data_IF_961677486264
#
_entry.id   IF_961677486264
#
_cell.length_a   1.000
_cell.length_b   1.000
_cell.length_c   1.000
_cell.angle_alpha   90.00
_cell.angle_beta   90.00
_cell.angle_gamma   90.00
#
_symmetry.space_group_name_H-M   'P 1'
#
loop_
_entity.id
_entity.type
_entity.pdbx_description
1 polymer ?
#
# COMPACT_ATOMS: atom_id res chain seq x y z
N UNK A 1 1.50 -10.18 -14.00
CA UNK A 1 0.52 -9.74 -13.41
C UNK A 1 -0.66 -11.13 -13.10
N UNK A 2 -1.25 -10.44 -11.26
CA UNK A 2 -1.86 -11.20 -10.84
C UNK A 2 -3.78 -11.28 -11.25
N UNK A 3 -4.21 -12.05 -11.95
CA UNK A 3 -5.46 -11.33 -12.70
C UNK A 3 -6.44 -11.84 -11.57
N UNK A 4 -7.44 -11.26 -11.51
CA UNK A 4 -8.77 -12.02 -10.85
C UNK A 4 -9.18 -12.99 -11.21
N UNK A 5 -9.23 -13.21 -12.53
CA UNK A 5 -9.93 -14.54 -13.24
C UNK A 5 -9.39 -15.66 -12.85
N UNK A 6 -7.34 -15.57 -12.57
CA UNK A 6 -7.08 -16.88 -12.05
C UNK A 6 -6.88 -17.29 -10.74
N UNK A 7 -7.32 -15.76 -9.83
CA UNK A 7 -7.77 -16.06 -8.09
C UNK A 7 -9.47 -16.92 -8.22
N UNK A 8 -9.97 -16.61 -8.98
CA UNK A 8 -11.33 -16.83 -8.94
C UNK A 8 -11.57 -18.30 -9.71
N UNK A 9 -11.03 -18.67 -10.66
CA UNK A 9 -11.20 -20.03 -11.26
C UNK A 9 -9.72 -21.29 -10.30
N UNK A 10 -9.34 -20.43 -9.29
CA UNK A 10 -8.15 -21.42 -8.13
C UNK A 10 -9.21 -21.48 -7.32
N UNK A 11 -9.87 -20.21 -6.38
CA UNK A 11 -11.28 -20.19 -5.73
C UNK A 11 -12.47 -21.18 -5.91
N UNK A 12 -12.57 -21.67 -7.18
CA UNK A 12 -13.99 -22.18 -7.33
C UNK A 12 -13.57 -23.84 -7.94
N UNK A 13 -12.84 -23.88 -7.90
CA UNK A 13 -11.74 -25.54 -8.03
C UNK A 13 -11.71 -26.08 -6.08
N UNK A 14 -11.20 -25.04 -5.37
CA UNK A 14 -11.24 -25.37 -3.77
C UNK A 14 -12.45 -25.67 -3.58
N UNK A 15 -13.43 -24.32 -3.91
CA UNK A 15 -14.63 -24.71 -3.36
C UNK A 15 -15.53 -25.82 -4.11
N UNK A 16 -15.39 -26.14 -4.61
CA UNK A 16 -16.47 -27.14 -5.46
C UNK A 16 -17.32 -26.55 -6.44
N UNK A 17 -17.09 -25.09 -7.11
CA UNK A 17 -18.28 -24.40 -7.72
C UNK A 17 -17.72 -23.67 -8.77
N UNK A 18 -16.73 -24.43 -9.55
CA UNK A 18 -16.06 -24.35 -11.22
C UNK A 18 -16.87 -23.32 -12.12
N UNK A 19 -18.23 -23.78 -11.93
CA UNK A 19 -19.30 -22.90 -12.43
C UNK A 19 -19.64 -21.46 -12.22
N UNK A 20 -19.27 -21.37 -10.54
CA UNK A 20 -19.59 -19.78 -9.90
C UNK A 20 -21.26 -19.86 -9.69
N UNK A 21 -22.04 -21.08 -9.49
CA UNK A 21 -23.37 -21.14 -9.39
C UNK A 21 -23.54 -20.64 -7.91
N UNK A 22 -23.00 -21.32 -6.84
CA UNK A 22 -23.15 -21.19 -5.67
C UNK A 22 -22.62 -19.91 -4.98
N UNK A 23 -21.02 -19.50 -5.54
CA UNK A 23 -20.62 -18.57 -5.21
C UNK A 23 -20.34 -17.34 -6.39
N UNK A 24 -21.34 -16.40 -6.90
CA UNK A 24 -20.87 -15.85 -7.69
C UNK A 24 -19.94 -15.11 -8.36
N UNK A 25 -19.36 -14.73 -9.47
CA UNK A 25 -18.18 -14.06 -9.48
C UNK A 25 -17.80 -13.17 -8.87
N UNK A 26 -18.97 -11.96 -9.09
CA UNK A 26 -19.32 -10.68 -8.08
C UNK A 26 -18.81 -10.41 -6.67
N UNK A 27 -19.40 -11.47 -6.25
CA UNK A 27 -18.82 -11.60 -4.75
C UNK A 27 -17.85 -12.35 -4.46
N UNK A 28 -17.53 -13.16 -5.07
CA UNK A 28 -15.63 -13.37 -5.21
C UNK A 28 -14.78 -12.78 -5.62
N UNK A 29 -15.20 -11.43 -6.40
CA UNK A 29 -14.50 -10.05 -6.72
C UNK A 29 -14.19 -9.03 -5.43
N UNK A 30 -15.70 -9.12 -4.88
CA UNK A 30 -15.86 -8.41 -3.20
C UNK A 30 -14.94 -8.92 -2.67
N UNK A 31 -14.60 -10.53 -2.22
CA UNK A 31 -13.62 -10.86 -1.67
C UNK A 31 -12.23 -10.80 -1.50
N UNK A 32 -11.88 -11.47 -2.89
CA UNK A 32 -10.84 -10.69 -3.41
C UNK A 32 -10.31 -9.20 -3.02
N UNK A 33 -10.90 -8.29 -3.58
CA UNK A 33 -10.84 -7.15 -3.05
C UNK A 33 -10.43 -6.62 -1.25
N UNK A 34 -11.62 -7.40 -1.12
CA UNK A 34 -10.80 -7.20 0.83
C UNK A 34 -10.04 -8.13 1.61
N UNK A 35 -9.60 -9.41 0.66
CA UNK A 35 -8.22 -10.00 1.08
C UNK A 35 -6.76 -8.83 0.83
N UNK A 36 -6.98 -8.41 -0.39
CA UNK A 36 -6.15 -7.32 -0.98
C UNK A 36 -6.29 -5.69 0.00
N UNK A 37 -7.14 -6.04 0.60
CA UNK A 37 -7.29 -4.89 2.06
C UNK A 37 -6.58 -4.93 3.36
N UNK A 38 -7.35 -6.67 3.50
CA UNK A 38 -6.51 -7.40 4.40
C UNK A 38 -4.98 -7.45 4.44
N UNK A 39 -4.79 -7.94 3.34
CA UNK A 39 -2.99 -8.05 2.63
C UNK A 39 -2.10 -6.67 3.28
N UNK A 40 -2.96 -5.50 2.65
CA UNK A 40 -2.13 -4.17 3.08
C UNK A 40 -2.28 -3.82 4.22
N UNK A 41 -3.46 -4.24 5.11
CA UNK A 41 -3.37 -3.63 6.71
C UNK A 41 -2.24 -4.19 7.33
N UNK A 42 -1.89 -5.58 6.80
CA UNK A 42 -1.31 -6.48 8.07
C UNK A 42 0.20 -6.09 7.38
N UNK A 43 0.60 -5.54 6.11
CA UNK A 43 1.87 -5.32 5.31
C UNK A 43 1.67 -4.14 4.39
N UNK A 44 1.78 -2.86 4.96
CA UNK A 44 1.10 -1.67 3.73
C UNK A 44 2.35 -1.41 2.60
N UNK A 45 3.65 -2.35 2.95
CA UNK A 45 4.65 -2.42 1.62
C UNK A 45 4.27 -3.38 0.54
N UNK A 46 3.25 -4.50 0.55
CA UNK A 46 2.68 -5.11 -0.31
C UNK A 46 2.90 -4.53 -1.36
N UNK A 47 2.21 -3.41 -1.32
CA UNK A 47 1.92 -2.46 -2.82
C UNK A 47 2.42 -1.42 -1.94
N UNK A 48 3.32 -0.61 -3.00
CA UNK A 48 4.09 0.46 -2.84
C UNK A 48 4.98 0.75 -3.73
N UNK A 49 4.93 2.37 -4.42
CA UNK A 49 5.58 3.15 -5.19
C UNK A 49 6.42 4.05 -5.27
N UNK A 50 7.19 4.24 -5.35
CA UNK A 50 8.49 5.37 -5.79
C UNK A 50 7.83 6.33 -6.52
N UNK A 51 7.01 7.65 -6.02
CA UNK A 51 6.60 8.91 -6.53
C UNK A 51 7.85 10.22 -6.46
N UNK A 52 7.81 10.87 -7.91
CA UNK A 52 8.66 12.21 -7.24
C UNK A 52 7.24 13.14 -6.94
N UNK A 53 7.48 13.62 -5.81
CA UNK A 53 5.80 14.64 -5.08
C UNK A 53 6.83 16.07 -4.96
N UNK A 54 5.91 16.94 -5.57
CA UNK A 54 5.90 18.27 -5.55
C UNK A 54 5.50 18.56 -4.24
N UNK A 55 6.62 19.89 -3.56
CA UNK A 55 6.24 20.21 -2.18
C UNK A 55 5.23 22.03 -2.25
N UNK A 56 4.78 21.81 -1.43
CA UNK A 56 3.65 23.26 -1.14
C UNK A 56 5.00 23.85 -0.10
N UNK A 57 4.88 25.55 -0.24
CA UNK A 57 5.34 26.11 0.77
C UNK A 57 4.89 26.34 1.93
N UNK A 58 5.78 25.90 2.89
CA UNK A 58 5.79 25.77 4.48
C UNK A 58 6.28 24.50 4.90
N UNK A 59 6.21 24.33 6.23
CA UNK A 59 6.46 23.56 7.00
C UNK A 59 6.04 21.90 6.65
N UNK A 60 4.36 21.69 6.94
CA UNK A 60 3.52 20.67 6.62
C UNK A 60 3.17 20.57 5.13
N UNK A 61 3.91 19.46 4.74
CA UNK A 61 3.10 18.71 3.37
C UNK A 61 1.99 17.40 3.30
N UNK A 62 1.54 17.19 2.55
CA UNK A 62 0.35 16.19 2.49
C UNK A 62 0.70 15.56 1.00
N UNK A 63 0.81 13.73 1.44
CA UNK A 63 0.94 12.76 0.41
C UNK A 63 -0.49 13.43 -0.49
N UNK A 64 -0.39 13.53 -1.85
CA UNK A 64 -0.84 13.80 -3.07
C UNK A 64 -1.97 12.64 -3.10
N UNK A 65 -3.04 13.00 -2.56
CA UNK A 65 -4.17 12.24 -3.14
C UNK A 65 -4.86 11.48 -4.39
N UNK A 66 -4.99 10.45 -4.79
CA UNK A 66 -5.48 10.18 -5.91
C UNK A 66 -6.62 10.75 -6.11
N UNK A 67 -6.30 11.61 -7.74
CA UNK A 67 -7.17 12.30 -8.49
C UNK A 67 -8.08 12.03 -9.34
N UNK A 68 -7.75 11.03 -9.94
CA UNK A 68 -8.38 10.25 -11.20
C UNK A 68 -9.08 9.16 -10.11
N UNK A 69 -10.27 8.78 -10.86
CA UNK A 69 -11.13 7.31 -10.65
C UNK A 69 -10.06 6.18 -11.05
N UNK A 70 -10.59 4.93 -10.14
CA UNK A 70 -9.20 4.21 -10.68
C UNK A 70 -7.79 4.31 -10.67
N UNK A 71 -7.17 5.42 -10.01
CA UNK A 71 -6.03 5.08 -9.83
C UNK A 71 -5.38 4.72 -8.18
N UNK A 72 -4.81 4.37 -8.05
CA UNK A 72 -4.39 3.77 -6.70
C UNK A 72 -4.63 4.63 -5.84
N UNK A 73 -5.02 4.39 -4.23
CA UNK A 73 -4.76 4.99 -3.29
C UNK A 73 -4.27 5.59 -2.27
N UNK A 74 -3.47 6.57 -1.95
CA UNK A 74 -2.44 6.24 -0.88
C UNK A 74 -2.93 5.89 0.60
N UNK A 75 -2.21 5.16 0.86
CA UNK A 75 -2.50 4.49 2.70
C UNK A 75 -1.83 5.12 3.45
N UNK A 76 -0.32 5.13 3.60
CA UNK A 76 0.68 5.97 4.40
C UNK A 76 1.90 6.16 3.61
N UNK A 77 2.67 7.29 4.06
CA UNK A 77 3.81 7.21 4.02
C UNK A 77 5.64 6.48 4.16
N UNK A 78 5.38 5.95 3.25
CA UNK A 78 6.77 4.74 3.96
C UNK A 78 8.06 5.30 4.07
N UNK A 79 8.55 6.53 3.53
CA UNK A 79 9.33 7.39 3.51
C UNK A 79 9.93 8.67 2.40
N UNK A 80 10.84 9.49 2.87
CA UNK A 80 11.34 10.32 2.07
C UNK A 80 12.46 9.76 2.07
N UNK A 81 13.73 9.98 0.43
CA UNK A 81 15.18 9.45 0.32
C UNK A 81 15.87 10.23 -0.12
N UNK A 82 15.08 11.29 -0.79
CA UNK A 82 16.34 12.37 -1.26
C UNK A 82 15.35 13.17 -2.20
N UNK A 83 16.19 15.15 -1.91
CA UNK A 83 15.22 15.47 -3.15
C UNK A 83 16.08 15.39 -4.39
N UNK A 84 14.84 15.82 -5.06
CA UNK A 84 14.56 15.55 -6.91
C UNK A 84 15.19 16.77 -7.34
N UNK A 85 16.36 17.09 -8.70
CA UNK A 85 16.20 17.86 -9.21
C UNK A 85 15.30 17.52 -10.52
N UNK A 86 15.48 16.65 -11.38
CA UNK A 86 14.77 16.70 -12.24
C UNK A 86 13.83 14.97 -12.26
N UNK A 87 12.67 15.67 -12.29
CA UNK A 87 11.62 14.20 -12.14
C UNK A 87 11.38 12.88 -13.50
N UNK A 88 12.18 13.40 -14.81
CA UNK A 88 12.19 12.60 -15.56
C UNK A 88 12.90 11.57 -15.63
N UNK A 89 12.55 10.48 -16.35
CA UNK A 89 13.08 9.65 -16.34
C UNK A 89 14.54 9.44 -16.92
N UNK A 90 16.08 9.31 -16.83
CA UNK A 90 16.28 8.87 -15.55
C UNK A 90 16.13 10.19 -14.39
N UNK A 91 15.31 9.59 -12.80
CA UNK A 91 15.33 11.06 -11.96
C UNK A 91 16.75 11.51 -11.50
N UNK A 92 17.16 12.78 -11.74
CA UNK A 92 18.18 13.03 -11.23
C UNK A 92 18.04 13.81 -9.61
N UNK A 93 18.81 12.76 -8.75
CA UNK A 93 19.13 13.04 -7.62
C UNK A 93 19.53 13.95 -7.14
N UNK A 94 19.08 15.01 -5.51
CA UNK A 94 19.87 15.94 -4.80
C UNK A 94 20.12 15.01 -3.32
N UNK A 95 20.28 16.14 -2.71
CA UNK A 95 20.61 15.67 -1.11
C UNK A 95 19.99 15.07 -0.51
N UNK A 96 20.28 13.99 0.04
CA UNK A 96 19.53 12.63 0.83
C UNK A 96 19.05 13.73 2.09
N UNK A 97 18.00 13.12 2.03
CA UNK A 97 17.02 13.55 3.08
C UNK A 97 16.86 12.70 4.72
N UNK A 98 17.23 12.96 5.92
CA UNK A 98 16.78 12.26 7.57
C UNK A 98 15.74 12.28 7.86
N UNK A 99 15.00 11.37 8.68
CA UNK A 99 14.28 11.78 9.55
C UNK A 99 14.92 11.98 10.45
N UNK A 100 14.02 12.77 11.06
CA UNK A 100 14.40 13.62 12.54
C UNK A 100 13.49 13.21 13.77
N UNK A 101 13.22 13.27 14.99
CA UNK A 101 12.54 13.44 15.76
C UNK A 101 11.98 14.34 16.20
N UNK A 102 10.57 14.55 16.31
CA UNK A 102 9.90 16.07 16.51
C UNK A 102 10.52 16.98 17.69
N UNK A 103 10.67 16.33 18.84
CA UNK A 103 11.51 16.63 19.98
C UNK A 103 12.82 17.25 19.83
N UNK A 104 13.63 16.60 18.83
CA UNK A 104 14.86 16.97 18.68
C UNK A 104 15.18 18.10 17.77
N UNK A 105 14.11 18.10 16.87
CA UNK A 105 14.49 19.60 15.83
C UNK A 105 13.07 20.69 16.60
N UNK A 106 12.24 20.92 17.47
CA UNK A 106 11.97 21.54 18.74
C UNK A 106 12.67 22.09 19.47
N UNK A 107 13.78 21.32 19.99
CA UNK A 107 14.53 21.58 20.65
C UNK A 107 16.03 22.39 20.60
N UNK A 108 16.48 22.04 19.19
CA UNK A 108 17.32 22.28 18.19
C UNK A 108 16.80 24.31 17.75
N UNK A 109 15.89 23.91 17.00
CA UNK A 109 15.51 25.06 16.69
C UNK A 109 13.93 25.74 16.46
N UNK A 110 13.44 25.98 17.78
CA UNK A 110 11.84 26.00 18.06
C UNK A 110 11.29 26.90 17.58
N UNK A 111 11.76 27.59 16.61
CA UNK A 111 11.15 28.87 15.82
C UNK A 111 10.86 28.25 14.07
N UNK A 112 11.16 26.79 13.97
CA UNK A 112 11.61 26.43 12.26
C UNK A 112 10.55 26.51 11.80
N UNK A 113 9.05 26.82 11.91
CA UNK A 113 7.75 26.86 11.45
C UNK A 113 7.65 28.48 11.26
N UNK A 114 8.68 29.09 11.60
CA UNK A 114 8.34 30.13 11.11
C UNK A 114 9.30 31.19 10.27
N UNK A 115 9.05 31.42 8.71
CA UNK A 115 9.98 31.79 7.42
C UNK A 115 11.12 32.95 7.71
N UNK A 116 10.22 33.51 8.97
CA UNK A 116 11.03 34.63 9.28
C UNK A 116 12.22 34.30 10.56
N UNK A 117 12.20 33.36 10.92
CA UNK A 117 13.56 32.81 11.75
C UNK A 117 14.18 32.10 10.72
N UNK A 118 13.82 30.72 9.83
CA UNK A 118 14.05 30.09 8.97
C UNK A 118 13.73 29.83 7.81
N UNK A 119 14.71 30.86 6.62
CA UNK A 119 13.86 30.85 5.52
C UNK A 119 14.02 29.52 4.55
N UNK A 120 12.76 29.24 4.08
CA UNK A 120 11.93 28.62 3.25
C UNK A 120 13.27 27.94 2.00
N UNK A 121 13.01 26.76 1.81
CA UNK A 121 14.46 26.68 0.61
C UNK A 121 13.54 25.62 -0.34
N UNK A 122 13.92 25.22 -1.69
CA UNK A 122 13.76 24.24 -1.99
C UNK A 122 14.42 22.64 -1.72
N UNK A 123 15.71 22.68 -1.37
CA UNK A 123 16.20 21.90 -0.75
C UNK A 123 15.35 21.24 0.70
N UNK A 124 14.99 20.40 1.08
CA UNK A 124 14.62 19.91 1.92
C UNK A 124 15.92 19.24 3.07
N UNK A 125 16.25 19.05 4.78
CA UNK A 125 17.42 18.13 4.75
C UNK A 125 17.02 17.26 5.31
N UNK A 126 15.98 17.37 6.53
CA UNK A 126 15.02 16.34 7.20
C UNK A 126 13.54 16.36 7.24
N UNK A 127 12.73 15.13 7.84
CA UNK A 127 11.71 14.88 7.51
C UNK A 127 11.19 15.16 8.88
N UNK A 128 10.04 15.04 9.66
CA UNK A 128 9.37 14.56 11.08
C UNK A 128 7.63 13.94 10.48
N UNK A 129 7.71 12.30 10.66
CA UNK A 129 7.09 12.37 10.59
C UNK A 129 6.05 11.52 11.74
N UNK A 130 4.54 11.75 11.43
CA UNK A 130 3.93 11.18 12.64
C UNK A 130 3.08 10.05 12.10
N UNK A 131 2.75 9.34 13.33
CA UNK A 131 2.18 7.69 12.60
C UNK A 131 0.64 7.90 12.83
N UNK A 132 0.11 8.69 13.64
CA UNK A 132 -1.10 9.16 14.12
C UNK A 132 -1.79 9.70 12.74
N UNK A 133 -1.38 10.31 11.71
CA UNK A 133 -1.49 11.15 10.62
C UNK A 133 -0.97 10.70 9.29
N UNK A 134 -0.64 9.49 9.01
CA UNK A 134 -0.10 8.61 8.55
C UNK A 134 0.63 9.21 6.44
N UNK A 135 -0.40 10.20 6.36
CA UNK A 135 -0.47 10.73 4.83
C UNK A 135 0.42 12.50 4.96
N UNK A 136 0.51 12.64 6.10
CA UNK A 136 1.06 14.30 6.38
C UNK A 136 2.55 13.73 6.86
N UNK A 137 3.57 14.93 6.95
CA UNK A 137 4.10 14.95 7.17
C UNK A 137 5.36 16.61 7.03
N UNK A 138 6.23 16.61 8.04
CA UNK A 138 6.54 17.92 8.03
C UNK A 138 8.07 18.06 7.64
N UNK A 139 8.48 18.80 6.99
CA UNK A 139 9.84 19.37 6.36
C UNK A 139 10.57 20.16 6.76
N UNK A 140 11.96 19.74 6.70
CA UNK A 140 13.05 21.06 7.95
C UNK A 140 14.13 20.86 6.64
N UNK A 141 14.61 22.20 5.96
CA UNK A 141 13.86 23.94 6.97
C UNK A 141 12.33 23.38 5.86
N UNK A 142 11.49 24.47 6.16
CA UNK A 142 10.23 24.75 5.29
C UNK A 142 10.87 24.81 3.68
N UNK A 143 9.53 24.20 2.95
CA UNK A 143 9.79 24.43 1.18
C UNK A 143 8.97 25.52 0.76
N UNK A 144 9.60 25.83 -0.08
CA UNK A 144 9.48 27.54 -0.64
C UNK A 144 8.91 27.23 -2.24
N UNK A 145 8.13 26.15 -1.97
CA UNK A 145 7.11 25.58 -2.93
C UNK A 145 7.46 25.10 -4.55
N UNK A 146 8.91 24.84 -4.63
CA UNK A 146 9.98 24.68 -5.50
C UNK A 146 10.34 23.22 -5.33
N UNK A 147 10.48 22.92 -4.47
CA UNK A 147 11.35 21.35 -3.95
C UNK A 147 10.47 20.43 -4.31
N UNK A 148 11.44 19.18 -4.67
CA UNK A 148 10.57 17.86 -5.43
C UNK A 148 11.48 17.13 -4.18
N UNK A 149 10.65 15.88 -3.83
CA UNK A 149 11.44 14.77 -2.84
C UNK A 149 10.72 13.33 -3.84
N UNK A 150 11.56 12.72 -3.60
CA UNK A 150 11.52 10.67 -3.81
C UNK A 150 10.69 10.17 -2.78
N UNK A 151 9.37 9.99 -2.48
CA UNK A 151 8.99 9.49 -1.65
C UNK A 151 8.39 8.35 -1.87
N UNK A 152 8.45 6.85 -1.02
CA UNK A 152 7.82 6.39 -1.27
C UNK A 152 6.52 5.96 -0.37
N UNK A 153 5.33 5.45 -1.48
CA UNK A 153 4.12 5.87 -0.61
C UNK A 153 3.26 4.18 -0.64
N UNK A 154 3.17 3.53 0.46
CA UNK A 154 2.27 2.35 0.52
C UNK A 154 0.61 3.06 -0.34
N UNK A 155 -0.07 2.39 -1.25
CA UNK A 155 -1.07 2.73 -1.72
C UNK A 155 -1.82 1.50 -1.99
N UNK A 156 -3.45 1.68 -2.23
CA UNK A 156 -4.20 0.93 -1.82
C UNK A 156 -4.39 0.60 -3.70
N UNK A 157 -4.11 -0.75 -4.21
CA UNK A 157 -4.29 -0.89 -6.02
C UNK A 157 -5.88 -0.36 -6.36
N UNK A 158 -6.32 0.10 -7.51
CA UNK A 158 -7.55 -0.25 -8.33
C UNK A 158 -8.54 -1.60 -7.47
N UNK A 159 -9.40 -1.26 -7.23
CA UNK A 159 -10.54 -2.36 -7.31
C UNK A 159 -10.38 -3.17 -7.82
N UNK A 160 -10.70 -4.42 -8.16
CA UNK A 160 -11.05 -5.36 -9.48
C UNK A 160 -12.56 -5.60 -9.33
N UNK A 161 -12.49 -5.20 -10.25
CA UNK A 161 -14.16 -5.23 -11.32
C UNK A 161 -14.50 -5.51 -12.53
N UNK A 162 -14.93 -5.98 -12.98
CA UNK A 162 -15.76 -6.56 -14.06
C UNK A 162 -15.46 -5.13 -15.37
N UNK A 163 -14.47 -6.22 -16.63
CA UNK A 163 -14.65 -4.93 -17.83
C UNK A 163 -15.99 -5.18 -18.46
N UNK A 164 -16.81 -6.14 -17.91
CA UNK A 164 -18.24 -6.08 -19.10
C UNK A 164 -19.27 -7.49 -17.92
N UNK A 165 -19.97 -7.84 -18.69
CA UNK A 165 -20.72 -8.93 -17.73
C UNK A 165 -20.31 -9.37 -16.63
N UNK A 166 -20.52 -9.24 -15.48
CA UNK A 166 -19.90 -9.63 -14.28
C UNK A 166 -20.07 -11.32 -14.07
N UNK A 167 -21.46 -11.82 -14.70
CA UNK A 167 -21.33 -13.45 -14.38
C UNK A 167 -20.49 -14.09 -15.43
N UNK A 168 -19.88 -13.15 -16.56
CA UNK A 168 -18.74 -13.62 -17.23
C UNK A 168 -17.50 -13.73 -16.66
N UNK A 169 -16.61 -14.65 -16.32
CA UNK A 169 -15.46 -14.95 -15.75
C UNK A 169 -14.23 -14.51 -16.79
N UNK A 170 -14.76 -14.28 -18.25
CA UNK A 170 -13.70 -13.52 -19.01
C UNK A 170 -13.72 -12.08 -18.70
N UNK A 171 -14.85 -11.83 -17.85
CA UNK A 171 -15.04 -10.06 -17.40
C UNK A 171 -13.79 -9.68 -16.54
N UNK A 172 -13.09 -10.35 -15.51
CA UNK A 172 -12.09 -10.44 -14.68
C UNK A 172 -10.41 -10.32 -14.36
N UNK A 173 -10.47 -9.91 -15.95
CA UNK A 173 -9.28 -9.95 -16.60
C UNK A 173 -8.34 -8.85 -15.40
N UNK A 174 -9.07 -7.74 -14.87
CA UNK A 174 -7.96 -6.77 -14.38
C UNK A 174 -6.99 -7.32 -12.98
N UNK A 175 -5.92 -6.75 -13.06
CA UNK A 175 -4.96 -6.48 -12.21
C UNK A 175 -5.25 -6.57 -10.97
N UNK A 176 -5.32 -7.48 -9.97
CA UNK A 176 -5.19 -7.45 -8.30
C UNK A 176 -4.14 -6.32 -7.58
N UNK A 177 -3.36 -6.21 -8.45
CA UNK A 177 -2.27 -4.39 -7.88
C UNK A 177 -1.64 -5.53 -6.48
N UNK A 178 -1.38 -6.26 -6.73
CA UNK A 178 -0.33 -6.76 -5.89
C UNK A 178 0.59 -8.13 -6.45
N UNK A 179 1.88 -8.45 -6.35
CA UNK A 179 2.78 -9.45 -6.90
C UNK A 179 2.13 -11.04 -6.27
N UNK A 180 2.43 -11.68 -7.98
CA UNK A 180 1.82 -12.64 -7.72
C UNK A 180 2.23 -14.02 -6.38
N UNK A 181 2.98 -13.32 -5.65
CA UNK A 181 3.43 -14.29 -4.49
C UNK A 181 2.62 -13.95 -3.52
N UNK A 182 1.42 -13.05 -3.64
CA UNK A 182 0.22 -13.39 -3.07
C UNK A 182 -0.77 -13.78 -3.30
N UNK A 183 -0.76 -14.81 -4.39
CA UNK A 183 -2.04 -15.40 -5.03
C UNK A 183 -2.88 -16.57 -4.30
N UNK A 184 -2.36 -17.34 -3.44
CA UNK A 184 -2.64 -18.11 -2.79
C UNK A 184 -2.90 -17.65 -1.16
N UNK A 185 -2.81 -16.79 -0.32
CA UNK A 185 -3.26 -15.67 0.59
C UNK A 185 -4.49 -15.03 -0.02
N UNK A 186 -4.75 -14.68 -1.15
CA UNK A 186 -5.77 -14.13 -1.77
C UNK A 186 -6.81 -15.52 -1.82
N UNK A 187 -6.43 -16.37 -2.66
CA UNK A 187 -7.47 -17.19 -2.87
C UNK A 187 -8.02 -17.95 -1.08
N UNK A 188 -7.45 -18.20 -0.32
CA UNK A 188 -7.55 -18.72 0.70
C UNK A 188 -8.52 -17.90 1.42
N UNK A 189 -7.98 -16.34 1.60
CA UNK A 189 -9.08 -15.79 2.18
C UNK A 189 -10.37 -15.46 1.56
N UNK A 190 -10.44 -15.53 0.00
CA UNK A 190 -11.85 -15.38 -0.83
C UNK A 190 -12.69 -17.03 -0.14
N UNK A 191 -11.69 -18.54 -0.16
CA UNK A 191 -12.66 -19.17 -0.07
C UNK A 191 -12.92 -19.67 1.73
N UNK A 192 -12.40 -18.89 2.45
CA UNK A 192 -12.87 -18.75 3.85
C UNK A 192 -14.03 -17.74 3.93
N UNK A 193 -13.56 -16.86 3.09
CA UNK A 193 -15.59 -15.70 2.85
C UNK A 193 -16.54 -17.03 2.41
N UNK A 194 -16.14 -17.47 1.62
CA UNK A 194 -17.13 -18.27 1.24
C UNK A 194 -17.66 -19.41 2.01
N UNK A 195 -16.84 -19.96 2.18
CA UNK A 195 -17.58 -21.38 3.50
C UNK A 195 -17.74 -20.92 4.96
N UNK A 196 -17.32 -19.45 5.54
CA UNK A 196 -18.08 -18.85 6.58
C UNK A 196 -19.51 -18.37 6.39
N UNK A 197 -20.38 -17.60 4.70
CA UNK A 197 -21.27 -17.60 4.57
C UNK A 197 -21.91 -18.79 4.68
N UNK A 198 -21.98 -19.59 4.39
CA UNK A 198 -22.62 -20.70 3.96
C UNK A 198 -23.33 -21.40 4.86
N UNK A 199 -24.24 -21.59 4.03
CA UNK A 199 -25.97 -21.95 5.31
C UNK A 199 -26.13 -22.92 5.55
N UNK A 200 -26.44 -23.71 4.36
CA UNK A 200 -26.51 -25.11 4.23
C UNK A 200 -25.65 -26.18 3.86
N UNK A 201 -24.35 -25.75 4.50
CA UNK A 201 -23.35 -26.82 4.77
C UNK A 201 -22.00 -25.96 5.09
N UNK A 202 -22.45 -24.90 6.08
CA UNK A 202 -21.28 -24.10 7.03
C UNK A 202 -20.47 -24.89 7.62
N UNK A 203 -19.32 -24.71 6.71
CA UNK A 203 -18.17 -25.66 7.29
C UNK A 203 -17.22 -24.72 7.97
N UNK A 204 -17.60 -24.42 8.97
CA UNK A 204 -16.63 -23.61 9.71
C UNK A 204 -15.31 -24.09 10.29
N UNK A 205 -14.77 -25.84 10.31
CA UNK A 205 -13.35 -26.24 10.41
C UNK A 205 -13.11 -25.40 9.26
N UNK A 206 -13.00 -26.00 7.89
CA UNK A 206 -12.70 -25.44 6.59
C UNK A 206 -12.50 -24.12 6.86
N UNK A 207 -13.21 -22.94 6.81
CA UNK A 207 -13.03 -21.59 6.76
C UNK A 207 -12.30 -21.47 7.76
N UNK A 208 -12.09 -22.16 8.74
CA UNK A 208 -10.85 -21.33 9.92
C UNK A 208 -9.39 -22.15 9.26
N UNK A 209 -9.34 -23.12 8.72
CA UNK A 209 -8.06 -23.60 7.78
C UNK A 209 -8.05 -23.01 7.41
N UNK A 210 -8.51 -22.08 6.17
CA UNK A 210 -8.17 -21.29 5.18
C UNK A 210 -7.99 -20.10 5.75
N UNK A 211 -8.50 -19.70 6.44
CA UNK A 211 -7.74 -18.38 7.49
C UNK A 211 -7.05 -18.28 7.85
N UNK A 212 -6.92 -19.62 8.56
CA UNK A 212 -5.43 -19.80 9.16
C UNK A 212 -4.21 -19.74 8.29
N UNK A 213 -4.50 -20.73 7.31
CA UNK A 213 -3.75 -20.66 5.95
C UNK A 213 -2.98 -19.16 5.62
N UNK A 214 -3.85 -18.15 5.83
CA UNK A 214 -3.96 -17.04 4.77
C UNK A 214 -3.01 -16.48 5.87
N UNK A 215 -3.49 -16.02 7.47
CA UNK A 215 -3.02 -15.23 8.53
C UNK A 215 -1.69 -16.03 8.84
N UNK A 216 -1.07 -17.07 8.48
CA UNK A 216 0.22 -17.48 8.73
C UNK A 216 0.97 -17.28 7.57
N UNK A 217 1.01 -17.18 6.18
CA UNK A 217 1.04 -17.15 5.11
C UNK A 217 1.52 -15.89 5.25
N UNK A 218 1.09 -14.24 5.65
CA UNK A 218 1.32 -13.13 5.71
C UNK A 218 2.26 -13.03 6.69
N UNK A 219 2.09 -13.71 7.69
CA UNK A 219 3.04 -13.77 8.92
C UNK A 219 4.17 -13.85 8.70
N UNK A 220 4.79 -15.37 8.15
CA UNK A 220 5.86 -15.51 7.35
C UNK A 220 5.88 -14.51 6.61
N UNK A 221 5.67 -13.86 5.79
CA UNK A 221 6.22 -13.09 4.42
C UNK A 221 6.78 -11.50 5.43
N UNK A 222 5.82 -11.50 6.53
CA UNK A 222 6.81 -9.96 7.51
C UNK A 222 7.40 -10.63 8.09
N UNK A 223 7.85 -11.61 8.19
CA UNK A 223 8.99 -12.47 9.60
C UNK A 223 9.98 -12.10 8.43
N UNK A 224 10.40 -13.01 7.38
CA UNK A 224 11.03 -12.94 6.21
C UNK A 224 11.96 -11.73 5.95
N UNK A 225 10.45 -10.71 5.32
CA UNK A 225 11.01 -9.52 5.15
C UNK A 225 11.96 -9.10 6.29
N UNK A 226 11.58 -8.88 7.19
CA UNK A 226 12.24 -8.33 8.60
C UNK A 226 13.50 -9.22 8.60
N UNK A 227 13.94 -10.24 8.93
CA UNK A 227 14.81 -10.99 9.10
C UNK A 227 16.15 -11.01 8.13
N UNK A 228 15.56 -10.77 6.28
CA UNK A 228 16.38 -10.67 5.18
C UNK A 228 16.42 -8.92 4.92
N UNK A 229 16.31 -8.18 5.34
CA UNK A 229 16.22 -6.79 4.84
C UNK A 229 17.29 -6.57 4.93
N UNK A 230 18.04 -5.96 3.58
CA UNK A 230 19.77 -5.33 3.51
C UNK A 230 19.67 -4.24 4.62
N UNK A 231 18.54 -3.69 5.05
CA UNK A 231 19.01 -2.51 5.88
C UNK A 231 18.85 -3.16 7.40
N UNK A 232 18.92 -4.12 7.79
CA UNK A 232 19.05 -4.77 9.56
C UNK A 232 19.68 -4.21 10.28
N UNK A 233 20.90 -3.87 9.63
CA UNK A 233 22.33 -3.62 10.40
C UNK A 233 22.48 -1.68 10.50
N UNK A 234 21.00 -1.23 9.67
CA UNK A 234 21.51 0.25 10.06
C UNK A 234 20.79 0.79 11.38
N UNK A 235 19.72 -0.09 11.51
CA UNK A 235 19.14 -0.18 13.11
C UNK A 235 19.74 -0.22 14.21
N UNK A 236 21.09 -0.68 14.44
CA UNK A 236 21.74 -0.76 15.34
C UNK A 236 23.06 0.72 15.28
#
# INVERSE_FOLDING_TARGET
MLRGRDIMVEAGQLLQDEEHVRWPLAELGGWINAAVDAILLAKPSASSTSIVMPLQPGTLQQVPQSAAPGAPTPLRLLGINRNIITAGPPRAGGRVIRPTKRSLLDAQEPNWHDRRHVPYRSEVRQIVFDEENPLEFYVYPGNDGRGLVEAIVATRPARLAPTGDPTLLDSWLGDVGLSEIYSEPIVDYACYRAQQKDDYAANMGRAAVHYQNFATAIGLKIQVEGATSPNRDRKK
#
